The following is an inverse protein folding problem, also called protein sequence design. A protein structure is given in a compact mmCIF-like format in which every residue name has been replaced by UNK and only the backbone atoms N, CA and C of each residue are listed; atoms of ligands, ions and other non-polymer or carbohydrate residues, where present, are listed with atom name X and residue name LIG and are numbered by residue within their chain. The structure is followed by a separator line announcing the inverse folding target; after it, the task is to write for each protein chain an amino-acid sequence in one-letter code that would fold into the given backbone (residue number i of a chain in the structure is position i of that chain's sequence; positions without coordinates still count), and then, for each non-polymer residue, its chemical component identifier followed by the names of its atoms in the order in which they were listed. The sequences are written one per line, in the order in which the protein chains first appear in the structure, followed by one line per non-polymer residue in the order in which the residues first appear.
data_IF_322092511300
#
_entry.id   IF_322092511300
#
_cell.length_a   1.000
_cell.length_b   1.000
_cell.length_c   1.000
_cell.angle_alpha   90.00
_cell.angle_beta   90.00
_cell.angle_gamma   90.00
#
_symmetry.space_group_name_H-M   'P 1'
#
loop_
_entity.id
_entity.type
_entity.pdbx_description
1 polymer ?
#
# COMPACT_ATOMS: atom_id res chain seq x y z
N UNK A 1 12.02 32.72 -17.92
CA UNK A 1 11.66 31.41 -16.34
C UNK A 1 12.17 30.26 -16.84
N UNK A 2 13.30 30.09 -16.95
CA UNK A 2 14.11 28.87 -17.32
C UNK A 2 14.36 27.80 -15.98
N UNK A 3 13.96 28.75 -14.90
CA UNK A 3 14.69 27.32 -13.80
C UNK A 3 13.50 27.01 -13.09
N UNK A 4 12.58 27.24 -13.50
CA UNK A 4 11.46 26.37 -12.66
C UNK A 4 11.10 25.23 -13.86
N UNK A 5 11.34 25.13 -14.86
CA UNK A 5 11.64 24.30 -15.75
C UNK A 5 12.58 23.23 -15.49
N UNK A 6 13.79 23.39 -15.17
CA UNK A 6 14.59 22.44 -14.75
C UNK A 6 14.87 21.64 -13.47
N UNK A 7 14.11 22.46 -12.43
CA UNK A 7 13.60 21.96 -10.94
C UNK A 7 12.16 21.00 -11.17
N UNK A 8 11.10 21.31 -11.99
CA UNK A 8 10.29 20.12 -11.96
C UNK A 8 10.70 19.11 -12.40
N UNK A 9 11.59 18.85 -13.49
CA UNK A 9 11.85 17.81 -14.23
C UNK A 9 12.94 16.80 -13.71
N UNK A 10 13.90 17.87 -12.61
CA UNK A 10 14.98 17.13 -11.47
C UNK A 10 13.61 16.06 -10.46
N UNK A 11 12.61 16.93 -9.82
CA UNK A 11 11.65 16.56 -9.24
C UNK A 11 10.96 15.02 -9.65
N UNK A 12 10.44 15.21 -10.85
CA UNK A 12 9.77 14.35 -11.41
C UNK A 12 11.08 12.70 -11.72
N UNK A 13 12.12 13.52 -12.07
CA UNK A 13 13.02 12.37 -12.38
C UNK A 13 13.62 11.47 -10.92
N UNK A 14 13.94 12.75 -9.64
CA UNK A 14 13.52 12.14 -8.39
C UNK A 14 12.40 11.21 -7.63
N UNK A 15 11.24 11.61 -8.62
CA UNK A 15 9.95 10.81 -8.63
C UNK A 15 10.02 9.38 -9.18
N UNK A 16 10.31 9.64 -10.14
CA UNK A 16 10.24 8.08 -10.88
C UNK A 16 11.59 7.31 -10.39
N UNK A 17 12.82 7.73 -10.37
CA UNK A 17 14.03 6.98 -9.76
C UNK A 17 13.88 6.64 -8.39
N UNK A 18 12.90 7.19 -7.28
CA UNK A 18 12.08 6.79 -6.30
C UNK A 18 11.41 5.62 -6.02
N UNK A 19 10.33 5.64 -7.45
CA UNK A 19 9.56 4.71 -7.60
C UNK A 19 9.98 3.51 -8.06
N UNK A 20 10.64 3.68 -9.11
CA UNK A 20 11.86 2.50 -9.63
C UNK A 20 12.39 2.05 -8.16
N UNK A 21 13.47 2.46 -7.45
CA UNK A 21 14.25 2.23 -6.30
C UNK A 21 12.62 1.27 -5.23
N UNK A 22 11.39 1.64 -5.36
CA UNK A 22 10.63 1.43 -4.13
C UNK A 22 10.21 -0.39 -5.09
N UNK A 23 10.12 0.04 -5.85
CA UNK A 23 9.76 -1.33 -6.55
C UNK A 23 10.88 -2.74 -6.35
N UNK A 24 12.29 -2.01 -6.36
CA UNK A 24 13.42 -3.01 -5.86
C UNK A 24 13.64 -3.03 -4.89
N UNK A 25 13.21 -2.00 -3.84
CA UNK A 25 13.12 -2.24 -2.06
C UNK A 25 11.89 -3.55 -1.75
N UNK A 26 11.05 -3.16 -3.12
CA UNK A 26 9.79 -4.47 -2.53
C UNK A 26 10.68 -6.30 -2.88
N UNK A 27 11.40 -5.81 -4.06
CA UNK A 27 11.75 -7.21 -4.38
C UNK A 27 13.20 -7.52 -2.91
N UNK A 28 13.90 -6.61 -2.74
CA UNK A 28 14.47 -6.99 -1.94
C UNK A 28 14.33 -7.70 -0.64
N UNK A 29 13.11 -6.98 -0.08
CA UNK A 29 12.07 -7.44 1.14
C UNK A 29 11.83 -8.62 0.68
N UNK A 30 11.07 -8.80 -0.11
CA UNK A 30 10.65 -10.35 -0.06
C UNK A 30 11.71 -11.35 -0.48
N UNK A 31 12.22 -10.93 -1.25
CA UNK A 31 13.82 -12.18 -1.23
C UNK A 31 14.48 -12.12 0.18
N UNK A 32 14.35 -10.70 0.95
CA UNK A 32 14.96 -11.42 2.55
C UNK A 32 14.16 -12.03 2.96
N UNK A 33 12.91 -11.57 3.43
CA UNK A 33 11.68 -12.85 3.92
C UNK A 33 11.74 -14.25 3.56
N UNK A 34 11.96 -14.54 1.97
CA UNK A 34 12.24 -16.09 2.00
C UNK A 34 13.62 -16.78 2.33
N UNK A 35 14.49 -15.75 2.40
CA UNK A 35 15.71 -16.55 2.76
C UNK A 35 15.91 -16.51 4.76
N UNK A 36 15.33 -15.44 5.31
CA UNK A 36 14.83 -15.67 6.35
C UNK A 36 13.84 -16.42 7.03
N UNK A 37 12.72 -17.11 6.18
CA UNK A 37 11.47 -18.34 6.40
C UNK A 37 13.23 -19.68 5.91
N UNK A 38 13.33 -19.27 4.64
CA UNK A 38 14.27 -20.60 4.76
C UNK A 38 15.13 -21.08 5.90
N UNK A 39 15.67 -19.91 6.66
CA UNK A 39 17.02 -20.30 7.83
C UNK A 39 15.91 -21.16 8.61
N UNK A 40 15.13 -19.79 9.08
CA UNK A 40 13.68 -20.62 9.87
C UNK A 40 13.70 -22.29 9.71
N UNK A 41 13.23 -22.81 8.67
CA UNK A 41 12.93 -24.20 8.50
C UNK A 41 14.44 -24.94 8.53
N UNK A 42 15.29 -24.30 8.34
CA UNK A 42 16.26 -25.12 8.81
C UNK A 42 17.01 -25.20 9.41
N UNK A 43 16.74 -24.29 10.86
CA UNK A 43 16.79 -24.47 12.30
C UNK A 43 15.63 -25.38 12.88
N UNK A 44 14.52 -25.24 12.05
CA UNK A 44 13.82 -26.15 12.72
C UNK A 44 13.94 -27.68 12.30
N UNK A 45 14.54 -27.56 11.48
CA UNK A 45 15.07 -28.91 10.70
C UNK A 45 16.00 -29.47 11.91
N UNK A 46 17.22 -28.59 12.37
CA UNK A 46 18.01 -28.97 13.13
C UNK A 46 17.79 -29.07 14.78
N UNK A 47 16.68 -28.43 15.11
CA UNK A 47 16.11 -28.92 16.36
C UNK A 47 15.37 -29.87 16.62
N UNK A 48 14.64 -30.34 15.37
CA UNK A 48 13.83 -31.76 15.41
C UNK A 48 15.18 -33.23 15.15
N UNK A 49 16.19 -32.50 14.66
CA UNK A 49 17.60 -33.56 14.75
C UNK A 49 17.93 -33.43 15.69
N UNK A 50 18.59 -32.38 16.45
CA UNK A 50 19.40 -32.79 18.08
C UNK A 50 18.05 -33.33 18.72
N UNK A 51 16.75 -33.01 18.94
CA UNK A 51 15.98 -33.72 19.74
C UNK A 51 15.86 -35.30 19.49
N UNK A 52 15.97 -35.53 17.89
CA UNK A 52 16.14 -37.45 17.96
C UNK A 52 17.38 -37.55 18.04
N UNK A 53 18.48 -37.14 18.25
CA UNK A 53 19.66 -36.94 18.84
C UNK A 53 19.78 -37.60 20.20
N UNK A 54 19.13 -36.81 20.93
CA UNK A 54 19.58 -36.72 22.73
C UNK A 54 17.66 -38.11 22.91
N UNK A 55 16.94 -37.99 22.23
CA UNK A 55 16.09 -39.00 22.40
C UNK A 55 15.99 -40.03 21.06
N UNK A 56 17.01 -40.74 20.92
CA UNK A 56 16.96 -42.10 19.86
C UNK A 56 15.89 -42.62 20.16
N UNK A 57 14.71 -42.93 19.28
CA UNK A 57 13.82 -43.46 19.84
C UNK A 57 14.25 -45.51 20.09
N UNK A 58 14.74 -45.60 20.93
CA UNK A 58 14.63 -47.04 21.20
C UNK A 58 14.04 -47.74 20.64
N UNK A 59 14.58 -48.39 20.18
CA UNK A 59 14.09 -50.12 19.44
C UNK A 59 13.65 -50.80 20.34
N UNK A 60 13.06 -50.20 21.36
CA UNK A 60 12.43 -51.26 22.48
C UNK A 60 11.32 -50.79 23.02
N UNK A 61 10.16 -51.11 21.69
CA UNK A 61 8.32 -51.15 22.28
C UNK A 61 8.20 -52.69 21.46
N UNK A 62 8.52 -52.92 21.47
CA UNK A 62 8.76 -55.08 21.43
C UNK A 62 9.50 -55.70 22.43
N UNK A 63 9.39 -55.10 23.70
CA UNK A 63 9.56 -56.59 24.64
C UNK A 63 8.97 -56.68 25.92
N UNK A 64 7.47 -56.93 25.69
CA UNK A 64 6.45 -57.57 26.90
C UNK A 64 6.31 -59.04 26.33
N UNK A 65 7.13 -60.25 26.50
CA UNK A 65 6.76 -61.40 26.36
C UNK A 65 8.22 -61.95 26.09
N UNK A 66 8.55 -63.08 26.95
CA UNK A 66 8.72 -64.53 26.85
C UNK A 66 10.53 -64.59 26.89
N UNK A 67 11.36 -65.35 28.18
CA UNK A 67 12.84 -65.90 28.16
C UNK A 67 13.13 -66.92 27.56
N UNK A 68 13.85 -67.27 26.90
CA UNK A 68 14.11 -67.53 25.81
C UNK A 68 16.20 -67.64 25.41
N UNK A 69 17.08 -68.35 26.05
CA UNK A 69 18.56 -68.34 26.23
C UNK A 69 18.87 -68.98 24.86
N UNK A 70 19.75 -68.08 23.96
CA UNK A 70 20.81 -68.99 22.98
C UNK A 70 22.16 -67.84 23.39
N UNK A 71 23.29 -68.61 22.77
CA UNK A 71 24.53 -67.81 22.82
C UNK A 71 24.85 -66.96 21.32
N UNK A 72 25.83 -66.24 21.48
CA UNK A 72 26.77 -66.14 20.39
C UNK A 72 26.41 -65.79 18.88
N UNK A 73 26.61 -64.45 18.34
CA UNK A 73 26.96 -63.86 16.96
C UNK A 73 27.11 -62.24 17.22
N UNK A 74 28.44 -62.06 16.22
CA UNK A 74 28.27 -60.99 15.64
C UNK A 74 28.20 -59.70 16.13
N UNK A 75 29.29 -58.79 16.17
CA UNK A 75 29.33 -57.49 15.61
C UNK A 75 28.43 -57.00 15.07
N UNK A 76 27.38 -56.14 15.11
CA UNK A 76 26.96 -55.01 14.52
C UNK A 76 27.81 -53.94 14.56
N UNK A 77 27.75 -53.11 13.25
CA UNK A 77 28.60 -51.78 13.31
C UNK A 77 27.99 -50.66 13.22
N UNK A 78 28.06 -49.88 14.95
CA UNK A 78 27.56 -48.66 14.64
C UNK A 78 26.59 -47.88 15.27
N UNK A 79 25.46 -49.12 16.19
CA UNK A 79 25.02 -47.86 17.45
C UNK A 79 26.39 -47.48 18.37
N UNK A 80 26.60 -46.09 18.02
CA UNK A 80 27.10 -45.09 18.85
C UNK A 80 26.22 -44.47 20.08
N UNK A 81 26.24 -45.46 21.29
CA UNK A 81 25.45 -44.72 22.34
C UNK A 81 25.83 -43.51 22.93
N UNK A 82 25.40 -42.25 22.62
CA UNK A 82 25.95 -41.45 23.07
C UNK A 82 26.27 -41.31 24.58
N UNK A 83 27.19 -40.65 24.66
CA UNK A 83 27.37 -40.57 26.51
C UNK A 83 26.33 -39.76 27.27
N UNK A 84 25.85 -40.09 28.54
CA UNK A 84 24.64 -38.81 29.08
C UNK A 84 25.86 -37.58 28.89
N UNK A 85 26.97 -37.38 28.76
CA UNK A 85 27.63 -35.57 28.66
C UNK A 85 27.64 -35.22 27.62
N UNK A 86 27.40 -35.73 26.80
CA UNK A 86 27.43 -35.62 25.38
C UNK A 86 25.43 -35.47 25.11
N UNK A 87 24.63 -35.62 25.42
CA UNK A 87 23.22 -35.59 25.18
C UNK A 87 22.86 -34.05 26.47
N UNK A 88 23.83 -33.95 27.39
CA UNK A 88 23.40 -32.51 28.29
C UNK A 88 24.01 -31.70 27.23
N UNK A 89 24.83 -31.49 26.54
CA UNK A 89 25.46 -30.97 25.68
C UNK A 89 24.89 -30.18 24.54
N UNK A 90 24.34 -31.39 23.75
CA UNK A 90 23.17 -31.02 22.77
C UNK A 90 21.47 -31.03 23.08
N UNK A 91 21.45 -30.73 24.58
CA UNK A 91 19.94 -30.25 24.77
C UNK A 91 20.47 -28.63 25.75
N UNK A 92 21.61 -27.93 25.93
CA UNK A 92 21.77 -26.99 26.08
C UNK A 92 22.21 -26.40 24.86
N UNK A 93 22.83 -27.02 23.88
CA UNK A 93 22.69 -26.20 22.39
C UNK A 93 21.55 -25.88 21.93
N UNK A 94 20.39 -27.14 21.38
CA UNK A 94 19.18 -27.07 21.09
C UNK A 94 18.77 -25.81 22.13
N UNK A 95 18.48 -25.86 23.51
CA UNK A 95 18.01 -24.61 23.92
C UNK A 95 18.66 -23.36 23.82
N UNK A 96 19.57 -23.16 23.70
CA UNK A 96 20.30 -21.73 23.16
C UNK A 96 20.13 -21.31 21.34
N UNK A 97 19.66 -22.49 20.57
CA UNK A 97 19.67 -22.26 19.44
C UNK A 97 18.36 -21.62 19.30
N UNK A 98 17.39 -22.22 19.86
CA UNK A 98 15.93 -22.40 20.22
C UNK A 98 15.70 -20.54 20.68
N UNK A 99 16.45 -20.33 21.57
CA UNK A 99 16.12 -18.97 22.72
C UNK A 99 16.60 -18.03 21.58
N UNK A 100 17.89 -18.23 21.00
CA UNK A 100 18.90 -17.33 20.05
C UNK A 100 18.33 -16.79 19.15
N UNK A 101 18.39 -17.83 18.22
CA UNK A 101 18.37 -17.68 16.79
C UNK A 101 16.72 -17.94 16.07
N UNK A 102 15.81 -18.97 16.97
CA UNK A 102 14.48 -18.92 16.40
C UNK A 102 13.74 -17.82 16.85
N UNK A 103 13.98 -17.15 18.13
CA UNK A 103 13.12 -15.79 18.45
C UNK A 103 13.55 -14.90 17.67
N UNK A 104 15.29 -14.16 17.68
CA UNK A 104 16.05 -13.76 16.12
C UNK A 104 15.44 -13.32 15.11
N UNK A 105 15.22 -14.73 14.63
CA UNK A 105 14.76 -15.03 13.12
C UNK A 105 13.11 -14.56 13.00
N UNK A 106 12.24 -14.55 14.17
CA UNK A 106 10.84 -14.56 14.60
C UNK A 106 10.63 -12.95 14.44
N UNK A 107 11.40 -12.25 15.26
CA UNK A 107 11.70 -11.00 15.45
C UNK A 107 11.92 -10.16 14.31
N UNK A 108 12.88 -10.74 13.48
CA UNK A 108 13.25 -9.49 11.88
C UNK A 108 12.09 -10.31 11.36
N UNK A 109 11.33 -11.29 10.93
CA UNK A 109 10.19 -11.49 10.40
C UNK A 109 9.28 -10.11 10.76
N UNK A 110 8.90 -10.53 12.03
CA UNK A 110 7.72 -9.49 12.56
C UNK A 110 8.07 -7.82 12.19
N UNK A 111 9.09 -7.26 12.52
CA UNK A 111 9.82 -6.18 12.46
C UNK A 111 9.17 -5.76 10.73
N UNK A 112 10.30 -6.66 10.10
CA UNK A 112 10.06 -6.52 8.48
C UNK A 112 8.56 -6.42 7.86
N UNK A 113 7.20 -7.52 8.40
CA UNK A 113 6.33 -7.01 8.79
C UNK A 113 5.63 -5.78 8.83
N UNK A 114 5.72 -5.60 9.69
CA UNK A 114 5.11 -3.68 10.29
C UNK A 114 6.35 -2.65 9.71
N UNK A 115 7.53 -2.77 9.10
CA UNK A 115 7.80 -2.07 8.02
C UNK A 115 6.83 -2.01 6.69
N UNK A 116 7.19 -3.08 6.29
CA UNK A 116 5.65 -3.33 5.22
C UNK A 116 4.68 -2.63 4.93
N UNK A 117 4.37 -2.94 5.93
CA UNK A 117 2.21 -2.69 6.34
C UNK A 117 2.37 -1.11 6.58
N UNK A 118 3.71 -0.23 7.21
CA UNK A 118 3.53 1.12 7.28
C UNK A 118 4.25 1.67 5.85
N UNK A 119 4.54 1.05 5.14
CA UNK A 119 5.17 1.04 4.00
C UNK A 119 4.01 1.73 2.85
N UNK A 120 3.03 0.54 2.55
CA UNK A 120 2.15 0.45 2.25
C UNK A 120 1.54 1.41 2.37
N UNK A 121 1.16 1.74 3.81
CA UNK A 121 -0.29 2.63 4.51
C UNK A 121 0.72 4.05 4.03
N UNK A 122 1.98 4.58 4.32
CA UNK A 122 2.76 5.66 3.77
C UNK A 122 2.13 6.01 1.96
N UNK A 123 2.18 5.07 1.58
CA UNK A 123 2.40 4.66 0.10
C UNK A 123 1.07 5.11 -0.66
N UNK A 124 -0.20 4.79 0.12
CA UNK A 124 -1.85 4.48 -0.02
C UNK A 124 -2.13 6.64 0.43
N UNK A 125 -1.37 6.72 1.50
CA UNK A 125 -1.70 8.09 1.75
C UNK A 125 -1.08 9.06 0.61
N UNK A 126 0.07 9.13 -0.10
CA UNK A 126 0.50 9.79 -0.89
C UNK A 126 0.07 9.97 -2.38
N UNK A 127 -0.42 8.68 -2.68
CA UNK A 127 -1.25 8.39 -4.07
C UNK A 127 -2.70 9.15 -3.79
N UNK A 128 -3.39 9.19 -2.69
CA UNK A 128 -4.51 9.88 -2.10
C UNK A 128 -3.76 11.15 -2.25
N UNK A 129 -3.33 11.99 -1.88
CA UNK A 129 -2.64 13.34 -1.59
C UNK A 129 -2.38 13.64 -3.17
N UNK A 130 -1.73 13.04 -3.64
CA UNK A 130 -1.30 13.17 -5.11
C UNK A 130 -2.73 13.42 -6.21
N UNK A 131 -3.74 12.23 -6.26
CA UNK A 131 -5.22 12.68 -6.28
C UNK A 131 -5.71 13.82 -6.15
N UNK A 132 -5.99 14.46 -4.64
CA UNK A 132 -6.18 15.47 -4.40
C UNK A 132 -5.61 16.69 -4.71
N UNK A 133 -4.55 16.74 -5.04
CA UNK A 133 -3.86 17.47 -5.75
C UNK A 133 -4.29 17.95 -7.23
N UNK A 134 -4.22 16.76 -7.73
CA UNK A 134 -4.67 17.21 -9.21
C UNK A 134 -5.93 17.78 -9.76
N UNK A 135 -7.32 17.15 -8.68
CA UNK A 135 -8.96 17.43 -8.49
C UNK A 135 -8.41 18.84 -8.44
N UNK A 136 -7.58 19.47 -7.34
CA UNK A 136 -7.58 20.52 -7.17
C UNK A 136 -7.34 21.55 -7.93
N UNK A 137 -6.32 21.24 -8.91
CA UNK A 137 -5.60 21.44 -9.79
C UNK A 137 -7.09 21.67 -11.68
N UNK A 138 -7.44 20.60 -11.52
CA UNK A 138 -8.37 20.56 -12.54
C UNK A 138 -9.67 21.44 -12.05
N UNK A 139 -9.97 21.57 -10.98
CA UNK A 139 -11.03 22.41 -10.79
C UNK A 139 -10.58 23.88 -10.84
N UNK A 140 -9.67 24.17 -10.61
CA UNK A 140 -9.02 25.38 -10.99
C UNK A 140 -9.04 26.14 -12.58
N UNK A 141 -8.35 24.93 -13.14
CA UNK A 141 -8.60 24.85 -14.73
C UNK A 141 -9.98 25.32 -15.41
N UNK A 142 -10.90 24.17 -14.43
CA UNK A 142 -12.60 24.55 -15.06
C UNK A 142 -12.92 26.09 -14.44
N UNK A 143 -12.71 26.33 -13.82
CA UNK A 143 -12.93 27.53 -13.01
C UNK A 143 -12.49 29.27 -13.73
N UNK A 144 -11.38 28.60 -14.63
CA UNK A 144 -10.24 29.32 -15.19
C UNK A 144 -11.08 29.58 -16.67
N UNK A 145 -11.55 28.67 -17.22
CA UNK A 145 -12.44 28.32 -18.39
C UNK A 145 -13.86 28.58 -18.32
N UNK A 146 -13.83 28.74 -17.35
CA UNK A 146 -15.83 29.04 -17.04
C UNK A 146 -15.76 31.11 -17.36
N UNK A 147 -14.14 31.34 -16.90
CA UNK A 147 -14.09 32.73 -16.80
C UNK A 147 -13.58 33.65 -18.20
N UNK A 148 -12.26 32.58 -18.84
CA UNK A 148 -12.41 32.93 -19.99
C UNK A 148 -13.51 33.04 -21.23
N UNK A 149 -14.69 32.11 -20.86
CA UNK A 149 -15.54 32.22 -22.08
C UNK A 149 -16.27 33.79 -22.40
N UNK A 150 -16.88 34.57 -21.18
CA UNK A 150 -17.06 36.15 -21.49
C UNK A 150 -16.38 36.57 -22.02
N UNK A 151 -15.16 36.70 -21.54
CA UNK A 151 -13.56 37.65 -22.05
C UNK A 151 -13.72 37.56 -23.57
N UNK A 152 -13.72 35.81 -23.86
CA UNK A 152 -13.14 35.43 -25.46
C UNK A 152 -14.44 35.87 -26.18
N UNK A 153 -15.66 35.99 -25.60
CA UNK A 153 -17.10 36.69 -25.87
C UNK A 153 -16.85 38.25 -26.39
N UNK A 154 -16.25 39.14 -25.26
CA UNK A 154 -15.82 40.24 -25.68
C UNK A 154 -14.92 40.48 -26.80
N UNK A 155 -13.82 39.83 -26.91
CA UNK A 155 -12.92 39.95 -27.87
C UNK A 155 -13.39 40.02 -29.04
N UNK A 156 -13.90 38.97 -28.82
CA UNK A 156 -14.49 38.58 -30.61
C UNK A 156 -15.93 39.34 -30.60
N UNK A 157 -16.57 39.48 -29.92
CA UNK A 157 -17.68 41.06 -29.92
C UNK A 157 -16.73 42.38 -30.52
N UNK A 158 -15.93 42.96 -29.79
CA UNK A 158 -15.19 43.96 -30.53
C UNK A 158 -14.29 43.88 -31.82
N UNK A 159 -14.09 42.55 -32.00
CA UNK A 159 -13.13 41.47 -33.19
C UNK A 159 -14.33 41.90 -34.29
N UNK A 160 -15.72 41.88 -34.66
CA UNK A 160 -16.06 42.27 -35.33
C UNK A 160 -16.76 43.60 -35.77
N UNK A 161 -15.91 44.08 -36.75
CA UNK A 161 -15.90 45.41 -37.28
C UNK A 161 -17.60 45.27 -38.12
N UNK A 162 -18.50 45.85 -37.33
CA UNK A 162 -19.70 46.38 -38.20
C UNK A 162 -19.45 47.56 -38.60
N UNK A 163 -20.09 47.77 -39.86
CA UNK A 163 -19.76 49.08 -40.47
C UNK A 163 -20.42 50.13 -40.58
N UNK A 164 -21.49 49.69 -39.69
CA UNK A 164 -22.78 50.61 -39.35
C UNK A 164 -22.66 51.45 -38.04
N UNK A 165 -21.31 50.78 -36.96
CA UNK A 165 -20.99 51.43 -35.57
C UNK A 165 -20.02 52.26 -35.46
N UNK A 166 -19.31 52.59 -36.59
CA UNK A 166 -18.10 53.97 -36.37
C UNK A 166 -18.98 54.78 -36.13
N UNK A 167 -20.08 55.44 -36.57
CA UNK A 167 -20.40 57.17 -36.36
C UNK A 167 -20.45 57.62 -34.63
N UNK A 168 -21.04 56.39 -33.48
CA UNK A 168 -21.13 56.75 -32.47
C UNK A 168 -20.15 56.01 -31.08
N UNK A 169 -18.82 55.79 -31.68
CA UNK A 169 -17.74 55.17 -31.04
C UNK A 169 -17.45 56.11 -29.90
N UNK A 170 -18.28 55.96 -28.86
CA UNK A 170 -17.59 57.05 -27.23
C UNK A 170 -16.63 56.16 -26.78
N UNK A 171 -15.28 56.29 -26.53
CA UNK A 171 -14.82 56.16 -25.35
C UNK A 171 -15.15 55.32 -24.02
N UNK A 172 -16.09 56.49 -23.93
CA UNK A 172 -17.19 56.11 -22.51
C UNK A 172 -18.06 54.22 -22.71
N UNK A 173 -18.12 53.85 -23.97
CA UNK A 173 -18.74 53.12 -23.55
C UNK A 173 -18.01 51.70 -23.81
N UNK A 174 -16.98 51.94 -23.91
CA UNK A 174 -15.95 50.57 -24.18
C UNK A 174 -15.53 50.45 -22.37
N UNK A 175 -15.38 51.61 -21.48
CA UNK A 175 -15.17 51.76 -20.31
C UNK A 175 -16.53 50.88 -19.50
N UNK A 176 -17.54 50.96 -19.74
CA UNK A 176 -18.82 50.35 -19.81
C UNK A 176 -19.17 49.25 -19.88
N UNK A 177 -18.59 48.56 -21.38
CA UNK A 177 -18.47 47.09 -21.74
C UNK A 177 -17.62 46.62 -20.86
N UNK A 178 -16.43 47.18 -20.67
CA UNK A 178 -15.05 46.61 -19.91
C UNK A 178 -16.19 46.72 -18.21
N UNK A 179 -16.24 47.32 -17.62
CA UNK A 179 -16.81 47.18 -16.80
C UNK A 179 -17.62 46.19 -16.66
N UNK A 180 -18.71 46.08 -17.54
CA UNK A 180 -20.23 45.27 -17.45
C UNK A 180 -19.15 43.45 -17.52
N UNK A 181 -18.22 43.23 -18.47
CA UNK A 181 -17.99 42.17 -18.66
C UNK A 181 -16.45 41.81 -17.20
N UNK A 182 -15.92 42.70 -16.61
CA UNK A 182 -15.44 42.60 -15.33
C UNK A 182 -16.23 42.29 -14.22
N UNK A 183 -17.20 42.77 -14.28
CA UNK A 183 -18.24 42.49 -12.99
C UNK A 183 -19.19 40.89 -13.41
N UNK A 184 -19.26 41.10 -14.57
CA UNK A 184 -19.88 39.53 -15.25
C UNK A 184 -18.64 38.32 -15.00
N UNK A 185 -17.54 38.50 -15.02
CA UNK A 185 -16.50 37.73 -14.40
C UNK A 185 -16.54 37.30 -13.17
N UNK A 186 -16.58 38.82 -12.42
CA UNK A 186 -16.50 38.21 -10.83
C UNK A 186 -17.74 37.70 -10.44
N UNK A 187 -19.18 38.08 -10.84
CA UNK A 187 -20.31 37.16 -10.74
C UNK A 187 -20.63 35.78 -10.85
N UNK A 188 -19.81 35.38 -12.43
CA UNK A 188 -19.35 34.10 -13.48
C UNK A 188 -18.71 33.32 -11.79
N UNK A 189 -17.78 33.63 -11.58
CA UNK A 189 -16.44 32.95 -10.45
C UNK A 189 -17.32 32.34 -9.54
N UNK A 190 -17.67 33.91 -8.73
CA UNK A 190 -18.97 33.61 -7.21
C UNK A 190 -20.14 32.59 -7.67
N UNK A 191 -21.07 32.56 -8.37
CA UNK A 191 -21.87 31.42 -8.87
C UNK A 191 -21.13 29.94 -9.19
N UNK A 192 -20.33 30.11 -9.77
CA UNK A 192 -19.42 28.68 -10.09
C UNK A 192 -18.25 28.49 -8.91
N UNK A 193 -18.05 28.95 -7.72
CA UNK A 193 -17.50 28.47 -6.69
C UNK A 193 -19.11 28.22 -5.74
N UNK A 194 -19.77 28.86 -5.84
CA UNK A 194 -20.80 28.09 -5.26
C UNK A 194 -21.69 27.07 -5.37
N UNK A 195 -21.77 26.98 -6.88
CA UNK A 195 -22.09 25.94 -7.75
C UNK A 195 -21.22 24.73 -7.85
N UNK A 196 -19.67 25.01 -7.63
CA UNK A 196 -19.41 23.75 -7.58
C UNK A 196 -18.84 22.88 -6.22
N UNK A 197 -19.67 23.78 -5.12
CA UNK A 197 -19.36 23.10 -3.89
C UNK A 197 -21.03 22.67 -3.40
N UNK A 198 -22.12 23.46 -4.16
CA UNK A 198 -23.03 22.71 -3.69
C UNK A 198 -23.19 21.38 -4.42
N UNK A 199 -22.80 20.99 -6.23
CA UNK A 199 -22.52 19.73 -6.78
C UNK A 199 -21.60 19.07 -5.98
N UNK A 200 -20.89 19.62 -5.48
CA UNK A 200 -19.95 18.85 -4.66
C UNK A 200 -20.49 17.70 -3.76
N UNK A 201 -21.25 18.57 -2.76
CA UNK A 201 -22.23 18.37 -1.77
C UNK A 201 -23.04 17.29 -2.00
N UNK A 202 -23.52 17.50 -3.55
CA UNK A 202 -24.66 16.64 -3.91
C UNK A 202 -24.23 15.26 -4.13
N UNK A 203 -23.07 15.77 -5.03
CA UNK A 203 -22.20 14.10 -5.32
C UNK A 203 -21.72 13.72 -3.77
N UNK A 204 -21.17 13.70 -2.79
CA UNK A 204 -20.57 13.26 -1.45
C UNK A 204 -21.54 12.92 -1.11
N UNK A 205 -23.27 13.36 -0.56
CA UNK A 205 -24.39 13.02 -0.65
C UNK A 205 -24.54 11.48 -0.92
N UNK A 206 -24.60 11.49 -2.31
CA UNK A 206 -24.86 10.74 -3.08
C UNK A 206 -24.05 9.29 -2.99
N UNK A 207 -22.80 9.19 -3.20
CA UNK A 207 -21.76 8.52 -2.46
C UNK A 207 -22.20 7.75 -1.69
N UNK A 208 -22.00 8.62 -0.32
CA UNK A 208 -22.85 8.09 1.18
C UNK A 208 -24.23 7.23 0.64
N UNK A 209 -24.96 7.40 0.11
CA UNK A 209 -26.52 7.37 0.23
C UNK A 209 -26.17 5.29 -1.02
N UNK A 210 -25.42 4.94 -1.95
CA UNK A 210 -24.69 4.04 -2.29
C UNK A 210 -23.98 3.45 -1.83
N UNK A 211 -22.96 4.24 -0.60
CA UNK A 211 -22.45 3.06 -0.06
C UNK A 211 -22.96 2.41 1.11
N UNK A 212 -23.95 3.17 1.46
CA UNK A 212 -25.12 2.95 2.72
C UNK A 212 -25.98 1.40 2.10
N UNK A 213 -26.50 1.71 1.06
CA UNK A 213 -27.19 0.83 0.09
C UNK A 213 -26.58 -0.64 -0.40
N UNK A 214 -25.41 -0.72 -0.73
CA UNK A 214 -24.13 -1.58 -0.73
C UNK A 214 -23.64 -2.38 0.45
N UNK A 215 -23.82 -1.90 1.43
CA UNK A 215 -23.22 -2.59 2.94
C UNK A 215 -24.71 -3.48 3.06
N UNK A 216 -25.73 -2.34 3.18
CA UNK A 216 -26.98 -3.16 3.54
C UNK A 216 -27.01 -4.53 2.79
N UNK A 217 -26.82 -4.45 1.50
CA UNK A 217 -26.95 -5.62 0.53
C UNK A 217 -26.10 -6.81 1.00
N UNK A 218 -24.63 -5.96 1.33
CA UNK A 218 -23.88 -7.32 1.48
C UNK A 218 -24.03 -7.44 3.03
N UNK A 219 -24.62 -7.03 4.25
CA UNK A 219 -24.95 -7.57 5.62
C UNK A 219 -26.00 -8.37 5.47
N UNK A 220 -26.94 -8.77 4.57
CA UNK A 220 -27.75 -9.39 4.30
C UNK A 220 -27.64 -11.04 3.92
N UNK A 221 -26.38 -11.23 3.12
CA UNK A 221 -25.71 -12.41 2.82
C UNK A 221 -25.19 -13.14 3.85
N UNK A 222 -24.92 -12.77 4.98
CA UNK A 222 -24.32 -13.90 6.21
C UNK A 222 -25.31 -13.98 7.25
N UNK A 223 -26.64 -14.16 6.99
CA UNK A 223 -26.98 -14.55 8.25
C UNK A 223 -28.52 -15.75 7.46
N UNK A 224 -27.88 -16.75 6.96
CA UNK A 224 -28.65 -18.26 7.02
C UNK A 224 -27.91 -19.41 6.67
N UNK A 225 -27.94 -20.71 7.09
CA UNK A 225 -27.22 -21.41 6.88
C UNK A 225 -26.19 -21.90 8.58
N UNK A 226 -26.62 -21.77 9.87
CA UNK A 226 -26.48 -22.35 10.79
C UNK A 226 -27.80 -22.53 11.85
N UNK A 227 -28.69 -23.26 10.93
CA UNK A 227 -30.12 -23.92 11.84
C UNK A 227 -30.56 -25.04 10.91
N UNK A 228 -29.95 -26.06 10.93
CA UNK A 228 -30.73 -27.14 10.24
C UNK A 228 -29.81 -28.50 10.90
N UNK A 229 -30.13 -29.51 11.47
CA UNK A 229 -29.73 -30.85 12.26
C UNK A 229 -29.44 -31.90 11.26
#
# INVERSE_FOLDING_TARGET
MPVLKASKLRLEQLSRRSKVKTDDVIKSLHTLRKELRQLHHLFESYKTLIRRICWPRSVDAYQEGKCGHFELSESMPGEVSISSSARSRFERLGDRLQLLMLNTIQECLDEQKALSDTYFSLTAQKDSQATARLSRSATLLAKLSVFFLPITFMTSYFSVEIPDLVEHYTPKMYWICFAVIAGLSFISLFFFSRMLEIVSDTLEDWADSVSRKASGIAGWNTHDDRDER
#
